data_IF_966213398397
#
_entry.id   IF_966213398397
#
_cell.length_a   1.000
_cell.length_b   1.000
_cell.length_c   1.000
_cell.angle_alpha   90.00
_cell.angle_beta   90.00
_cell.angle_gamma   90.00
#
_symmetry.space_group_name_H-M   'P 1'
#
loop_
_entity.id
_entity.type
_entity.pdbx_description
1 polymer ?
#
# COMPACT_ATOMS: atom_id res chain seq x y z
N UNK A 1 34.75 6.32 -7.85
CA UNK A 1 35.33 7.75 -7.24
C UNK A 1 33.58 7.80 -6.60
N UNK A 2 34.02 7.28 -5.38
CA UNK A 2 32.30 7.51 -4.12
C UNK A 2 31.57 8.95 -4.28
N UNK A 3 30.84 9.38 -4.45
CA UNK A 3 30.29 10.76 -4.16
C UNK A 3 30.51 11.40 -2.08
N UNK A 4 30.30 12.15 -1.97
CA UNK A 4 30.44 12.71 -0.91
C UNK A 4 29.50 12.53 -0.29
N UNK A 5 29.23 12.02 1.01
CA UNK A 5 28.03 11.17 1.71
C UNK A 5 27.09 12.56 2.04
N UNK A 6 25.80 12.34 1.87
CA UNK A 6 24.92 13.14 1.64
C UNK A 6 24.96 13.84 2.99
N UNK A 7 25.22 15.44 3.08
CA UNK A 7 25.10 16.29 4.02
C UNK A 7 24.05 16.53 4.88
N UNK A 8 23.24 15.80 6.04
CA UNK A 8 22.23 16.31 6.27
C UNK A 8 21.94 17.96 6.47
N UNK A 9 21.20 18.64 6.34
CA UNK A 9 20.87 20.30 5.89
C UNK A 9 19.84 20.31 7.08
N UNK A 10 20.49 20.65 8.38
CA UNK A 10 19.88 20.83 9.56
C UNK A 10 18.38 21.97 8.97
N UNK A 11 18.40 22.86 8.68
CA UNK A 11 17.35 23.86 7.71
C UNK A 11 16.43 23.26 7.13
N UNK A 12 16.42 22.36 6.25
CA UNK A 12 15.75 21.75 4.99
C UNK A 12 14.30 21.16 6.00
N UNK A 13 12.99 22.66 5.88
CA UNK A 13 11.88 22.07 6.51
C UNK A 13 11.52 21.16 5.54
N UNK A 14 11.80 20.89 4.78
CA UNK A 14 11.08 20.03 3.49
C UNK A 14 11.42 18.38 4.12
N UNK A 15 10.01 17.62 4.34
CA UNK A 15 10.16 16.54 4.56
C UNK A 15 9.91 15.83 3.11
N UNK A 16 10.49 14.96 2.62
CA UNK A 16 11.01 13.61 1.63
C UNK A 16 10.23 13.03 2.08
N UNK A 17 9.10 12.82 1.31
CA UNK A 17 7.89 11.44 1.81
C UNK A 17 8.63 10.48 0.73
N UNK A 18 9.16 8.98 1.30
CA UNK A 18 9.53 8.06 0.79
C UNK A 18 8.80 7.13 0.29
N UNK A 19 8.09 6.77 -0.88
CA UNK A 19 7.56 6.43 -1.48
C UNK A 19 7.90 4.49 -1.54
N UNK A 20 6.83 4.08 -1.95
CA UNK A 20 7.50 2.69 -2.56
C UNK A 20 8.04 2.80 -4.04
N UNK A 21 8.55 1.82 -4.04
CA UNK A 21 8.70 2.00 -5.91
C UNK A 21 7.90 1.71 -6.82
N UNK A 22 6.57 1.77 -6.28
CA UNK A 22 5.81 1.54 -7.16
C UNK A 22 5.48 2.55 -7.65
N UNK A 23 5.11 3.79 -6.49
CA UNK A 23 4.90 5.11 -6.85
C UNK A 23 5.99 6.03 -7.84
N UNK A 24 7.28 5.60 -8.25
CA UNK A 24 8.54 5.92 -9.08
C UNK A 24 8.50 5.16 -10.19
N UNK A 25 7.57 4.37 -10.25
CA UNK A 25 8.44 3.33 -11.67
C UNK A 25 8.13 4.25 -13.09
N UNK A 26 8.74 3.87 -13.79
CA UNK A 26 8.45 4.22 -15.42
C UNK A 26 7.19 3.31 -16.04
N UNK A 27 6.71 3.46 -17.15
CA UNK A 27 6.24 2.66 -17.87
C UNK A 27 7.17 1.21 -18.17
N UNK A 28 6.14 -0.13 -17.99
CA UNK A 28 7.09 -1.29 -18.32
C UNK A 28 6.10 -1.92 -18.81
N UNK A 29 6.17 -2.66 -20.25
CA UNK A 29 5.09 -2.82 -21.32
C UNK A 29 5.28 -5.07 -21.34
N UNK A 30 4.51 -5.59 -21.52
CA UNK A 30 4.39 -6.69 -21.61
C UNK A 30 3.49 -7.05 -23.02
N UNK A 31 3.70 -8.42 -23.66
CA UNK A 31 3.54 -8.62 -24.75
C UNK A 31 1.88 -9.39 -24.38
N UNK A 32 0.94 -9.09 -24.83
CA UNK A 32 -0.51 -9.84 -24.31
C UNK A 32 -1.46 -10.51 -25.36
N UNK A 33 -1.99 -11.53 -25.29
CA UNK A 33 -2.83 -11.96 -26.80
C UNK A 33 -4.29 -10.88 -26.53
N UNK A 34 -4.22 -10.78 -27.83
CA UNK A 34 -5.57 -9.89 -27.79
C UNK A 34 -6.22 -10.45 -29.34
N UNK A 35 -7.83 -10.08 -29.18
CA UNK A 35 -8.66 -10.69 -30.29
C UNK A 35 -9.37 -9.37 -30.94
N UNK A 36 -9.72 -9.66 -32.04
CA UNK A 36 -10.07 -8.70 -32.72
C UNK A 36 -11.56 -9.12 -32.92
N UNK A 37 -13.13 -8.71 -32.30
CA UNK A 37 -14.65 -8.97 -32.05
C UNK A 37 -15.13 -7.84 -32.14
N UNK A 38 -16.11 -8.65 -33.61
CA UNK A 38 -17.05 -7.48 -34.04
C UNK A 38 -17.61 -7.39 -32.35
N UNK A 39 -18.12 -5.65 -32.83
CA UNK A 39 -19.42 -5.34 -31.30
C UNK A 39 -20.17 -6.12 -30.73
N UNK A 40 -21.17 -7.04 -31.98
CA UNK A 40 -22.44 -7.83 -31.77
C UNK A 40 -21.67 -9.32 -31.34
N UNK A 41 -20.88 -9.46 -31.21
CA UNK A 41 -20.09 -10.70 -30.93
C UNK A 41 -19.35 -11.36 -29.32
N UNK A 42 -18.97 -9.43 -29.18
CA UNK A 42 -18.52 -8.90 -27.95
C UNK A 42 -18.45 -9.89 -26.48
N UNK A 43 -20.13 -9.69 -26.50
CA UNK A 43 -20.62 -10.30 -24.91
C UNK A 43 -20.66 -11.52 -25.41
N UNK A 44 -20.87 -12.62 -25.67
CA UNK A 44 -20.56 -14.02 -26.01
C UNK A 44 -19.17 -14.12 -26.23
N UNK A 45 -17.71 -13.76 -26.57
CA UNK A 45 -16.96 -13.70 -26.14
C UNK A 45 -16.43 -13.54 -24.94
N UNK A 46 -16.73 -12.25 -23.99
CA UNK A 46 -16.63 -12.20 -23.09
C UNK A 46 -16.83 -13.23 -22.13
N UNK A 47 -18.26 -13.74 -22.15
CA UNK A 47 -18.79 -14.90 -21.41
C UNK A 47 -18.44 -16.06 -21.56
N UNK A 48 -17.28 -16.57 -22.46
CA UNK A 48 -16.62 -17.63 -22.99
C UNK A 48 -15.10 -17.56 -22.57
N UNK A 49 -14.46 -16.64 -22.58
CA UNK A 49 -13.24 -15.71 -21.80
C UNK A 49 -13.41 -15.83 -20.27
N UNK A 50 -14.34 -15.52 -19.79
CA UNK A 50 -14.63 -15.69 -17.77
C UNK A 50 -14.49 -16.70 -17.68
N UNK A 51 -14.77 -17.44 -18.26
CA UNK A 51 -14.97 -19.17 -18.15
C UNK A 51 -13.79 -19.80 -18.15
N UNK A 52 -13.62 -19.90 -19.55
CA UNK A 52 -12.59 -20.71 -19.87
C UNK A 52 -10.43 -19.88 -19.87
N UNK A 53 -10.55 -18.68 -19.98
CA UNK A 53 -9.29 -18.31 -19.63
C UNK A 53 -9.61 -16.83 -18.69
N UNK A 54 -10.03 -16.97 -17.37
CA UNK A 54 -9.69 -15.76 -17.18
C UNK A 54 -8.21 -15.25 -17.02
N UNK A 55 -8.98 -13.51 -16.74
CA UNK A 55 -7.49 -13.37 -16.92
C UNK A 55 -6.85 -13.36 -15.04
N UNK A 56 -5.27 -13.51 -15.65
CA UNK A 56 -4.09 -13.71 -14.50
C UNK A 56 -4.35 -12.34 -13.28
N UNK A 57 -4.00 -12.65 -12.05
CA UNK A 57 -3.71 -11.87 -11.32
C UNK A 57 -3.06 -10.19 -11.45
N UNK A 58 -2.45 -10.71 -12.63
CA UNK A 58 -0.85 -9.92 -12.81
C UNK A 58 -1.08 -8.72 -13.72
N UNK A 59 -2.79 -8.94 -14.59
CA UNK A 59 -3.29 -8.05 -15.74
C UNK A 59 -4.41 -7.71 -15.45
N UNK A 60 -5.20 -7.98 -13.84
CA UNK A 60 -6.19 -7.88 -13.85
C UNK A 60 -6.86 -6.26 -13.09
N UNK A 61 -5.75 -5.55 -13.87
CA UNK A 61 -5.42 -3.74 -13.92
C UNK A 61 -6.20 -3.46 -14.69
N UNK A 62 -6.00 -3.95 -16.25
CA UNK A 62 -6.36 -3.66 -17.49
C UNK A 62 -7.40 -4.06 -17.81
N UNK A 63 -8.49 -2.83 -18.28
CA UNK A 63 -9.54 -3.11 -18.94
C UNK A 63 -9.50 -4.23 -19.85
N UNK A 64 -10.47 -5.37 -19.85
CA UNK A 64 -10.48 -6.57 -20.77
C UNK A 64 -10.68 -6.19 -22.18
N UNK A 65 -11.65 -4.78 -22.60
CA UNK A 65 -12.04 -4.48 -23.69
C UNK A 65 -11.52 -3.13 -24.17
N UNK A 66 -10.92 -2.95 -25.08
CA UNK A 66 -11.00 -1.94 -25.56
C UNK A 66 -11.61 -1.49 -27.30
N UNK A 67 -12.02 -0.35 -27.63
CA UNK A 67 -12.46 0.20 -29.04
C UNK A 67 -11.37 -0.20 -29.82
N UNK A 68 -11.37 -0.79 -31.23
CA UNK A 68 -9.85 -0.63 -32.10
C UNK A 68 -10.15 0.86 -32.50
N UNK A 69 -9.06 1.22 -32.90
CA UNK A 69 -8.86 2.52 -33.49
C UNK A 69 -8.82 2.88 -34.62
N UNK A 70 -8.55 1.95 -35.64
CA UNK A 70 -9.06 1.80 -37.00
C UNK A 70 -10.21 1.63 -37.48
N UNK A 71 -10.77 0.23 -37.10
CA UNK A 71 -12.12 -0.38 -37.44
C UNK A 71 -13.13 -0.08 -36.91
N UNK A 72 -13.73 0.78 -37.48
CA UNK A 72 -15.58 1.25 -36.91
C UNK A 72 -16.35 -0.54 -36.54
N UNK A 73 -16.84 -0.68 -35.13
CA UNK A 73 -17.64 -1.42 -35.30
C UNK A 73 -16.75 -2.81 -34.32
N UNK A 74 -15.76 -2.66 -34.60
CA UNK A 74 -14.65 -3.62 -34.15
C UNK A 74 -14.03 -3.84 -32.44
N UNK A 75 -14.05 -4.30 -31.47
CA UNK A 75 -13.20 -4.67 -29.76
C UNK A 75 -11.95 -5.08 -30.11
N UNK A 76 -11.25 -4.78 -29.73
CA UNK A 76 -9.83 -5.22 -29.03
C UNK A 76 -9.99 -6.11 -27.96
N UNK A 77 -10.18 -7.08 -27.35
CA UNK A 77 -10.17 -8.06 -26.16
C UNK A 77 -8.93 -8.94 -25.82
N UNK A 78 -8.43 -8.74 -24.82
CA UNK A 78 -7.40 -9.58 -23.96
C UNK A 78 -7.92 -10.51 -23.51
N UNK A 79 -6.77 -12.07 -24.34
CA UNK A 79 -6.91 -12.88 -23.84
C UNK A 79 -6.23 -13.07 -22.17
N UNK A 80 -4.67 -12.80 -22.93
CA UNK A 80 -4.36 -13.29 -21.57
C UNK A 80 -2.82 -12.82 -21.77
N UNK A 81 -1.98 -13.30 -21.17
CA UNK A 81 -0.27 -13.41 -21.63
C UNK A 81 -0.21 -13.64 -23.51
N UNK A 82 0.72 -13.07 -23.68
CA UNK A 82 1.63 -14.03 -25.09
C UNK A 82 1.73 -15.33 -24.56
N UNK A 83 1.12 -16.13 -25.60
CA UNK A 83 1.31 -17.69 -25.68
C UNK A 83 -0.19 -18.24 -24.84
N UNK A 84 -0.95 -17.96 -24.51
CA UNK A 84 -1.90 -18.03 -23.82
C UNK A 84 -3.44 -19.00 -24.80
N UNK A 85 -3.64 -19.98 -24.43
CA UNK A 85 -4.44 -20.75 -25.47
C UNK A 85 -5.99 -19.74 -25.80
N UNK A 86 -6.03 -19.67 -26.74
CA UNK A 86 -7.42 -18.93 -27.32
C UNK A 86 -8.27 -19.74 -27.53
N UNK A 87 -9.39 -19.75 -27.06
CA UNK A 87 -10.72 -20.35 -27.16
C UNK A 87 -11.68 -20.25 -28.08
N UNK A 88 -10.86 -19.49 -29.89
CA UNK A 88 -11.87 -18.97 -30.70
C UNK A 88 -10.70 -19.87 -31.88
N UNK A 89 -11.29 -20.18 -33.01
CA UNK A 89 -10.28 -20.46 -33.93
C UNK A 89 -10.89 -19.39 -35.19
N UNK A 90 -11.87 -18.42 -35.53
CA UNK A 90 -12.70 -17.78 -36.36
C UNK A 90 -12.58 -16.61 -36.36
N UNK A 91 -11.71 -15.74 -35.24
CA UNK A 91 -11.50 -14.60 -34.62
C UNK A 91 -10.00 -14.30 -34.86
N UNK A 92 -9.27 -13.06 -35.52
CA UNK A 92 -7.91 -12.78 -35.69
C UNK A 92 -7.51 -12.49 -34.30
N UNK A 93 -6.60 -13.14 -34.22
CA UNK A 93 -5.48 -13.00 -33.14
C UNK A 93 -4.54 -11.95 -33.30
N UNK A 94 -4.05 -11.27 -32.34
CA UNK A 94 -2.94 -10.19 -32.06
C UNK A 94 -1.77 -10.35 -31.17
N UNK A 95 -1.09 -9.86 -31.09
CA UNK A 95 -0.08 -9.56 -29.99
C UNK A 95 0.01 -8.13 -29.61
N UNK A 96 -0.10 -7.20 -28.69
CA UNK A 96 -0.17 -6.10 -28.40
C UNK A 96 0.80 -5.89 -27.24
N UNK A 97 1.28 -4.93 -27.04
CA UNK A 97 1.92 -4.48 -25.86
C UNK A 97 0.94 -3.40 -24.78
N UNK A 98 0.95 -4.30 -23.72
CA UNK A 98 0.00 -4.08 -22.51
C UNK A 98 1.26 -3.29 -21.35
N UNK A 99 0.44 -2.19 -20.59
CA UNK A 99 1.14 -1.52 -19.13
C UNK A 99 1.31 -3.20 -18.00
N UNK A 100 2.58 -3.76 -17.89
CA UNK A 100 2.74 -4.90 -16.97
C UNK A 100 2.38 -4.67 -16.01
N UNK A 101 2.11 -3.60 -15.15
CA UNK A 101 2.17 -3.19 -13.54
C UNK A 101 0.81 -1.85 -13.73
N UNK A 102 0.15 -1.87 -12.56
CA UNK A 102 -0.90 -1.24 -12.39
C UNK A 102 -0.42 0.35 -11.88
N UNK A 103 -1.17 1.42 -12.42
CA UNK A 103 -0.72 2.84 -12.20
C UNK A 103 -1.11 3.18 -10.36
N UNK A 104 -0.28 3.72 -9.42
CA UNK A 104 -0.19 3.89 -8.64
C UNK A 104 -0.27 5.09 -7.88
N UNK A 105 -0.37 6.44 -9.32
CA UNK A 105 -0.01 7.82 -9.37
C UNK A 105 -0.89 8.27 -10.55
N UNK A 106 -1.74 9.54 -9.81
CA UNK A 106 -2.22 9.89 -11.04
C UNK A 106 -1.86 9.70 -12.89
N UNK A 107 -0.48 10.51 -12.85
CA UNK A 107 0.30 10.94 -13.63
C UNK A 107 0.44 9.55 -14.87
N UNK A 108 1.04 8.39 -13.56
CA UNK A 108 1.42 6.79 -14.15
C UNK A 108 0.60 6.46 -14.95
N UNK A 109 -1.23 6.72 -13.92
CA UNK A 109 -2.52 6.24 -14.86
C UNK A 109 -2.27 7.21 -16.17
N UNK A 110 -2.65 8.29 -15.96
CA UNK A 110 -2.71 8.52 -17.11
C UNK A 110 -1.67 8.79 -18.44
N UNK A 111 -0.81 8.33 -17.98
CA UNK A 111 0.73 8.15 -18.68
C UNK A 111 0.09 6.76 -19.84
N UNK A 112 0.33 5.69 -18.83
CA UNK A 112 0.14 4.33 -19.01
C UNK A 112 -1.53 3.68 -19.97
N UNK A 113 -2.53 4.73 -18.88
CA UNK A 113 -3.72 4.78 -20.03
C UNK A 113 -3.87 4.53 -21.54
N UNK A 114 -2.73 5.30 -21.57
CA UNK A 114 -2.72 5.42 -23.33
C UNK A 114 -1.54 4.29 -24.10
N UNK A 115 -1.52 3.31 -23.05
CA UNK A 115 -1.09 2.40 -24.16
C UNK A 115 -2.09 1.25 -24.40
N UNK A 116 -2.31 0.61 -23.25
CA UNK A 116 -3.75 0.20 -22.89
C UNK A 116 -4.60 0.57 -22.00
N UNK A 117 -5.75 0.61 -22.14
CA UNK A 117 -6.87 1.15 -20.77
C UNK A 117 -7.37 0.54 -19.97
N UNK A 118 -7.01 1.16 -18.37
CA UNK A 118 -6.64 0.55 -17.27
C UNK A 118 -8.00 0.93 -16.27
N UNK A 119 -7.99 0.21 -15.21
CA UNK A 119 -8.70 0.43 -13.74
C UNK A 119 -8.26 1.39 -13.18
N UNK A 120 -8.38 2.63 -12.97
CA UNK A 120 -7.63 3.69 -12.04
C UNK A 120 -8.24 3.23 -10.33
N UNK A 121 -7.31 2.44 -9.53
CA UNK A 121 -7.87 2.69 -8.35
C UNK A 121 -6.25 2.75 -7.07
N UNK A 122 -7.53 3.68 -6.75
CA UNK A 122 -6.27 4.84 -5.36
C UNK A 122 -5.74 4.02 -4.65
N UNK A 123 -4.81 3.73 -4.48
CA UNK A 123 -3.30 3.00 -3.29
C UNK A 123 -3.97 3.45 -1.66
N UNK A 124 -4.20 2.61 -0.84
CA UNK A 124 -4.57 2.90 0.40
C UNK A 124 -3.27 4.19 1.07
N UNK A 125 -1.91 3.75 0.44
CA UNK A 125 -1.38 4.66 1.23
C UNK A 125 -1.22 6.00 0.71
N UNK A 126 -1.98 6.76 -0.32
CA UNK A 126 -2.25 8.22 -0.25
C UNK A 126 -3.43 8.36 1.15
N UNK A 127 -2.85 7.97 2.86
CA UNK A 127 -3.00 8.72 3.81
C UNK A 127 -2.31 10.19 3.27
N UNK A 128 -3.40 10.73 3.12
CA UNK A 128 -4.15 12.31 2.73
C UNK A 128 -2.52 13.31 3.57
N UNK A 129 -1.79 13.58 2.75
CA UNK A 129 -0.44 14.29 3.31
C UNK A 129 -0.93 16.11 3.94
N UNK A 130 -2.17 15.59 3.94
CA UNK A 130 -2.83 16.83 5.37
C UNK A 130 -2.51 16.30 6.84
N UNK A 131 -2.63 15.36 7.34
CA UNK A 131 -2.15 14.80 8.52
C UNK A 131 -0.67 15.08 8.90
N UNK A 132 0.10 15.05 8.10
CA UNK A 132 1.41 14.98 8.08
C UNK A 132 2.15 16.63 7.82
N UNK A 133 1.49 17.54 6.82
CA UNK A 133 1.64 18.36 6.43
C UNK A 133 0.48 19.29 6.89
N UNK A 134 -0.02 18.92 7.89
CA UNK A 134 -0.57 19.83 8.82
C UNK A 134 0.14 20.62 9.94
N UNK A 135 0.51 21.99 9.90
CA UNK A 135 1.88 22.48 10.58
C UNK A 135 0.89 22.71 12.11
N UNK A 136 0.67 21.72 13.14
CA UNK A 136 0.20 22.18 14.03
C UNK A 136 0.48 21.12 15.27
N UNK A 137 2.19 20.64 16.07
CA UNK A 137 1.81 21.38 17.57
C UNK A 137 3.25 21.52 17.66
N UNK A 138 3.47 22.74 18.49
CA UNK A 138 4.89 22.59 19.24
C UNK A 138 5.49 21.54 19.74
N UNK A 139 4.99 20.73 20.03
CA UNK A 139 5.16 19.03 20.68
C UNK A 139 5.89 18.30 19.62
N UNK A 140 5.60 18.66 18.69
CA UNK A 140 6.22 17.80 17.26
C UNK A 140 7.94 18.13 17.33
N UNK A 141 7.89 20.02 17.22
CA UNK A 141 9.13 20.64 17.11
C UNK A 141 10.23 20.35 18.42
N UNK A 142 8.92 20.39 19.87
CA UNK A 142 10.19 19.86 20.62
C UNK A 142 10.14 18.38 20.78
N UNK A 143 9.91 17.27 20.37
CA UNK A 143 10.28 16.17 20.24
C UNK A 143 11.87 15.97 19.27
N UNK A 144 11.66 16.57 17.98
CA UNK A 144 12.44 16.62 17.12
C UNK A 144 13.76 17.51 18.02
N UNK A 145 13.66 18.46 18.62
CA UNK A 145 14.85 19.22 19.23
C UNK A 145 15.02 17.88 20.41
N UNK A 146 14.35 17.71 21.17
CA UNK A 146 15.21 16.32 22.08
C UNK A 146 15.81 15.10 21.25
N UNK A 147 15.40 14.96 20.08
CA UNK A 147 16.12 14.04 19.41
C UNK A 147 17.71 14.27 18.89
N UNK A 148 17.48 15.55 18.45
CA UNK A 148 18.76 16.41 17.87
C UNK A 148 20.14 16.67 19.02
N UNK A 149 19.55 16.87 19.95
CA UNK A 149 20.14 17.05 21.63
C UNK A 149 20.68 15.91 22.21
N UNK A 150 19.96 15.08 21.86
CA UNK A 150 20.33 13.51 21.79
C UNK A 150 21.68 12.96 20.90
N UNK A 151 22.78 12.78 21.84
CA UNK A 151 24.38 12.44 21.18
C UNK A 151 24.21 11.10 20.87
N UNK A 152 23.22 10.05 21.06
CA UNK A 152 23.16 8.83 20.71
C UNK A 152 21.51 8.56 19.92
N UNK A 153 21.75 7.26 19.53
CA UNK A 153 20.38 6.68 18.49
C UNK A 153 19.02 6.49 20.02
N UNK A 154 18.30 7.47 19.61
CA UNK A 154 17.32 7.49 20.50
C UNK A 154 15.79 7.22 19.81
N UNK A 155 14.73 7.03 20.23
CA UNK A 155 13.47 6.47 19.73
C UNK A 155 12.51 7.42 21.10
N UNK A 156 11.85 7.72 20.62
CA UNK A 156 10.21 8.38 21.35
C UNK A 156 9.08 7.89 20.59
N UNK A 157 8.35 7.82 21.20
CA UNK A 157 6.79 6.72 20.79
C UNK A 157 5.68 8.17 21.61
N UNK A 158 4.92 8.14 20.65
CA UNK A 158 4.23 9.04 20.84
C UNK A 158 2.31 8.59 19.99
N UNK A 159 1.55 9.06 21.84
CA UNK A 159 0.29 8.53 21.03
C UNK A 159 -0.37 9.11 20.49
N UNK A 160 -1.78 8.82 19.84
CA UNK A 160 -2.35 9.17 18.79
C UNK A 160 -2.83 10.82 19.71
N UNK A 161 -2.68 10.87 21.25
CA UNK A 161 -3.39 12.48 21.56
C UNK A 161 -2.30 13.52 21.64
N UNK A 162 -1.00 12.93 21.14
CA UNK A 162 0.12 13.08 21.33
C UNK A 162 0.98 13.35 22.81
N UNK A 163 0.72 12.51 23.65
CA UNK A 163 1.92 12.05 24.66
C UNK A 163 2.75 11.86 24.59
N UNK A 164 4.04 11.42 25.16
CA UNK A 164 5.40 10.86 24.98
C UNK A 164 4.71 9.40 26.10
N UNK A 165 4.82 8.58 25.52
CA UNK A 165 4.36 7.27 25.93
C UNK A 165 5.92 6.12 26.17
N UNK A 166 6.51 6.64 25.65
CA UNK A 166 8.01 5.68 25.89
C UNK A 166 9.01 6.34 25.22
N UNK A 167 10.32 6.34 25.85
CA UNK A 167 11.83 7.06 25.67
C UNK A 167 12.62 6.04 25.63
N UNK A 168 13.56 5.98 24.98
CA UNK A 168 14.30 4.96 25.09
C UNK A 168 15.55 5.93 23.62
N UNK A 169 17.12 5.14 24.34
CA UNK A 169 18.13 5.00 23.60
C UNK A 169 18.72 3.54 23.67
N UNK A 170 19.50 3.76 22.51
CA UNK A 170 20.20 2.06 22.19
C UNK A 170 20.82 2.18 23.30
N UNK A 171 21.19 0.84 23.61
CA UNK A 171 22.78 0.49 23.82
C UNK A 171 23.49 -0.08 23.02
N UNK A 172 24.78 0.36 23.00
CA UNK A 172 25.36 -0.20 22.08
C UNK A 172 26.58 -1.44 22.21
N UNK A 173 26.56 -1.66 23.60
CA UNK A 173 26.55 -2.73 23.84
C UNK A 173 26.24 -4.25 23.71
N UNK A 174 24.83 -4.18 23.34
CA UNK A 174 24.02 -5.04 22.82
C UNK A 174 23.29 -5.51 21.79
N UNK A 175 23.86 -6.22 20.94
CA UNK A 175 23.08 -6.35 19.23
C UNK A 175 21.61 -6.45 19.19
N UNK A 176 20.85 -6.70 20.70
CA UNK A 176 19.32 -6.57 20.26
C UNK A 176 18.77 -5.89 21.20
N UNK A 177 19.83 -4.82 21.80
CA UNK A 177 19.13 -3.74 22.77
C UNK A 177 18.68 -2.74 21.79
N UNK A 178 18.19 -2.25 20.69
CA UNK A 178 18.02 -0.69 19.81
C UNK A 178 17.05 -0.26 20.72
N UNK A 179 17.42 0.88 20.88
CA UNK A 179 16.55 2.38 21.26
C UNK A 179 15.07 1.84 20.95
N UNK A 180 14.30 1.36 19.40
CA UNK A 180 13.40 1.13 18.85
C UNK A 180 12.79 -0.15 19.99
N UNK A 181 13.84 -1.09 20.27
CA UNK A 181 13.08 -2.33 20.90
C UNK A 181 12.73 -1.88 22.50
N UNK A 182 13.82 -1.53 23.20
CA UNK A 182 13.61 -1.26 24.12
C UNK A 182 12.27 -0.38 24.61
N UNK A 183 12.41 0.78 23.92
CA UNK A 183 11.18 2.05 23.61
C UNK A 183 9.46 1.24 23.44
N UNK A 184 9.47 0.06 22.45
CA UNK A 184 8.34 -0.63 22.73
C UNK A 184 8.00 -2.01 23.83
N UNK A 185 9.72 -2.38 24.23
CA UNK A 185 9.54 -2.92 25.83
C UNK A 185 8.32 -2.01 26.53
N UNK A 186 9.08 -0.71 26.70
CA UNK A 186 8.30 0.15 27.88
C UNK A 186 6.87 0.27 27.94
N UNK A 187 6.92 0.27 26.57
CA UNK A 187 5.12 0.55 26.32
C UNK A 187 4.61 -0.49 26.36
N UNK A 188 4.68 -1.37 25.89
CA UNK A 188 4.36 -2.83 26.47
C UNK A 188 4.12 -3.39 27.92
N UNK A 189 4.99 -3.36 28.49
CA UNK A 189 5.26 -2.96 30.17
C UNK A 189 4.65 -2.26 31.04
N UNK A 190 4.35 -0.98 30.14
CA UNK A 190 3.34 0.06 30.83
C UNK A 190 1.60 0.05 30.48
N UNK A 191 1.62 -0.94 29.46
CA UNK A 191 0.47 -1.65 28.78
C UNK A 191 -0.26 -2.70 30.20
N UNK A 192 -1.64 -2.08 31.43
CA UNK A 192 -1.48 -2.88 32.11
C UNK A 192 -1.83 -4.69 31.18
N UNK A 193 -1.36 -5.88 32.26
CA UNK A 193 -1.32 -6.93 32.03
C UNK A 193 -2.70 -7.15 31.30
N UNK A 194 -3.31 -7.69 30.51
CA UNK A 194 -4.35 -8.50 29.82
C UNK A 194 -4.81 -9.28 31.17
N UNK A 195 -6.02 -9.06 31.76
CA UNK A 195 -6.57 -10.35 32.82
C UNK A 195 -6.29 -11.79 31.48
N UNK A 196 -5.55 -12.52 32.50
CA UNK A 196 -5.07 -14.01 32.21
C UNK A 196 -6.55 -14.39 30.89
N UNK A 197 -6.75 -14.63 30.01
CA UNK A 197 -7.40 -15.27 28.69
C UNK A 197 -7.60 -16.91 29.04
N UNK A 198 -8.62 -17.20 30.31
CA UNK A 198 -8.64 -18.55 30.94
C UNK A 198 -8.08 -19.91 29.93
N UNK A 199 -7.12 -20.23 30.29
CA UNK A 199 -7.23 -21.54 30.31
C UNK A 199 -8.31 -22.25 30.98
N UNK A 200 -9.33 -22.92 30.17
CA UNK A 200 -10.12 -23.86 30.48
C UNK A 200 -11.29 -23.99 29.96
N UNK A 201 -11.57 -25.06 29.12
CA UNK A 201 -12.89 -25.31 28.83
C UNK A 201 -14.22 -24.66 28.34
N UNK A 202 -14.09 -25.14 26.61
CA UNK A 202 -15.69 -24.89 26.08
C UNK A 202 -16.62 -25.73 26.83
N UNK A 203 -17.46 -24.88 26.88
CA UNK A 203 -19.03 -25.49 27.25
C UNK A 203 -20.21 -24.33 26.01
N UNK A 204 -20.46 -25.31 25.29
CA UNK A 204 -21.65 -24.76 24.33
C UNK A 204 -22.54 -23.40 24.52
N UNK A 205 -23.15 -22.81 23.50
CA UNK A 205 -24.03 -21.70 22.92
C UNK A 205 -25.51 -21.99 23.65
N UNK A 206 -26.05 -21.34 23.66
CA UNK A 206 -26.26 -20.09 22.75
C UNK A 206 -27.50 -18.71 22.66
N UNK A 207 -26.87 -18.16 22.00
CA UNK A 207 -27.77 -16.46 21.51
C UNK A 207 -28.54 -15.85 22.23
N UNK A 208 -28.17 -14.27 21.98
CA UNK A 208 -28.67 -13.03 21.71
C UNK A 208 -27.79 -11.83 21.32
N UNK A 209 -27.82 -11.25 20.47
CA UNK A 209 -28.10 -9.56 20.22
C UNK A 209 -27.09 -8.83 21.06
N UNK A 210 -26.73 -7.77 20.74
CA UNK A 210 -26.35 -5.91 20.47
C UNK A 210 -25.48 -5.42 20.90
N UNK A 211 -25.05 -5.09 19.30
CA UNK A 211 -24.73 -3.44 19.14
C UNK A 211 -23.27 -3.38 19.86
N UNK A 212 -22.17 -4.10 19.67
CA UNK A 212 -21.32 -3.64 20.40
C UNK A 212 -20.36 -2.80 19.61
N UNK A 213 -20.69 -1.43 19.24
CA UNK A 213 -20.06 -0.23 18.79
C UNK A 213 -18.96 -0.06 19.74
N UNK A 214 -17.58 -0.93 20.22
CA UNK A 214 -16.79 -1.07 21.14
C UNK A 214 -16.06 0.51 20.71
N UNK A 215 -15.74 1.72 21.92
CA UNK A 215 -15.99 3.12 21.66
C UNK A 215 -14.42 2.46 20.63
N UNK A 216 -13.81 3.90 19.75
CA UNK A 216 -12.66 4.33 19.53
C UNK A 216 -11.48 4.35 20.40
N UNK A 217 -11.95 4.35 21.65
CA UNK A 217 -10.81 4.75 22.54
C UNK A 217 -10.59 2.81 23.09
N UNK A 218 -11.42 1.89 23.95
CA UNK A 218 -10.68 0.91 23.50
C UNK A 218 -9.82 -0.15 21.92
N UNK A 219 -10.00 0.50 21.18
CA UNK A 219 -9.02 -0.20 19.89
C UNK A 219 -7.66 0.88 19.83
N UNK A 220 -7.55 1.67 20.91
CA UNK A 220 -6.09 2.85 21.10
C UNK A 220 -4.84 2.21 21.77
N UNK A 221 -5.90 1.45 23.08
CA UNK A 221 -4.93 0.61 24.14
C UNK A 221 -3.80 -0.72 23.81
N UNK A 222 -4.00 -0.67 22.54
CA UNK A 222 -3.36 -1.95 22.16
C UNK A 222 -2.00 -1.93 21.95
N UNK A 223 -0.88 -1.52 22.36
CA UNK A 223 0.51 -1.56 22.00
C UNK A 223 0.90 -0.32 21.64
N UNK A 224 1.53 -0.20 20.60
CA UNK A 224 1.79 0.97 19.56
C UNK A 224 0.76 1.28 18.67
N UNK A 225 -0.46 0.57 18.63
CA UNK A 225 -1.29 1.13 17.74
C UNK A 225 -1.31 2.17 17.50
N UNK A 226 -1.83 2.45 15.96
CA UNK A 226 -1.73 4.25 15.71
C UNK A 226 -0.71 5.16 16.02
N UNK A 227 0.00 4.80 16.96
CA UNK A 227 1.15 6.35 17.44
C UNK A 227 2.19 6.30 16.52
N UNK A 228 2.62 7.41 16.83
CA UNK A 228 4.15 8.52 16.18
C UNK A 228 5.20 8.02 16.88
N UNK A 229 6.06 7.29 15.83
CA UNK A 229 7.63 7.08 16.13
C UNK A 229 8.80 7.70 15.32
N UNK A 230 9.35 8.37 16.44
CA UNK A 230 10.45 9.46 16.40
C UNK A 230 11.64 8.47 15.71
N UNK A 231 12.79 8.66 15.34
CA UNK A 231 13.97 8.26 15.25
C UNK A 231 15.35 8.64 15.02
N UNK A 232 16.06 8.69 15.16
CA UNK A 232 17.44 9.26 15.59
C UNK A 232 18.93 8.70 14.82
#
# INVERSE_FOLDING_TARGET
MPGPPPRYCPNCTKFNQLLPREFTRSLETVPATVLEVPKTEASVVMKTLSRKSPLPSAMSHLKRVRRHDEKEGVLEVVVGPKDCEVPFDDLEVRLVDVPKYPAFTREQFQEWNQVWPMVWRRPALERSDSALNKPSSARRKEILRMMEAAGRKKVIIVSPNGDVIAEAEADDKHPLKHACMVAISQVAAAATPLPAVHSGKRSSSPEESADGTLSDIEKSSYLCTGCSVYLS
#
